data_IF_402865834684
#
_entry.id   IF_402865834684
#
_cell.length_a   1.000
_cell.length_b   1.000
_cell.length_c   1.000
_cell.angle_alpha   90.00
_cell.angle_beta   90.00
_cell.angle_gamma   90.00
#
_symmetry.space_group_name_H-M   'P 1'
#
loop_
_entity.id
_entity.type
_entity.pdbx_description
1 polymer ?
#
# COMPACT_ATOMS: atom_id res chain seq x y z
N UNK A 1 -29.64 -26.07 -27.47
CA UNK A 1 -28.98 -24.60 -28.00
C UNK A 1 -29.71 -23.74 -27.12
N UNK A 2 -30.98 -23.59 -26.46
CA UNK A 2 -31.73 -22.92 -25.57
C UNK A 2 -31.09 -23.03 -24.28
N UNK A 3 -30.92 -24.17 -23.22
CA UNK A 3 -30.37 -24.59 -22.28
C UNK A 3 -28.78 -24.22 -22.25
N UNK A 4 -27.83 -24.25 -23.51
CA UNK A 4 -26.99 -24.10 -23.67
C UNK A 4 -26.55 -22.25 -23.38
N UNK A 5 -27.35 -21.03 -24.51
CA UNK A 5 -27.38 -19.97 -23.77
C UNK A 5 -27.69 -19.50 -22.43
N UNK A 6 -28.78 -20.03 -21.22
CA UNK A 6 -29.41 -20.05 -20.55
C UNK A 6 -27.43 -20.33 -19.62
N UNK A 7 -27.14 -20.97 -19.52
CA UNK A 7 -26.18 -21.72 -19.15
C UNK A 7 -24.96 -20.58 -18.91
N UNK A 8 -24.95 -20.08 -19.97
CA UNK A 8 -24.18 -18.77 -20.76
C UNK A 8 -23.94 -17.40 -19.66
N UNK A 9 -25.84 -17.45 -19.99
CA UNK A 9 -26.18 -16.10 -19.35
C UNK A 9 -26.18 -16.26 -17.52
N UNK A 10 -26.12 -17.26 -16.95
CA UNK A 10 -26.02 -17.01 -15.74
C UNK A 10 -24.55 -17.18 -15.39
N UNK A 11 -23.85 -17.70 -16.03
CA UNK A 11 -22.74 -17.61 -15.16
C UNK A 11 -22.12 -16.02 -16.13
N UNK A 12 -22.20 -15.44 -17.05
CA UNK A 12 -21.86 -13.91 -17.04
C UNK A 12 -22.37 -12.85 -15.78
N UNK A 13 -23.97 -13.57 -15.52
CA UNK A 13 -24.87 -12.45 -14.56
C UNK A 13 -23.73 -12.72 -12.77
N UNK A 14 -23.17 -14.05 -12.76
CA UNK A 14 -22.70 -14.42 -11.82
C UNK A 14 -21.02 -13.66 -11.61
N UNK A 15 -20.44 -13.47 -12.90
CA UNK A 15 -19.87 -13.07 -13.00
C UNK A 15 -19.08 -11.34 -12.34
N UNK A 16 -20.46 -10.59 -13.07
CA UNK A 16 -20.59 -9.35 -12.44
C UNK A 16 -20.75 -9.31 -11.16
N UNK A 17 -21.40 -10.25 -10.34
CA UNK A 17 -21.70 -9.78 -8.98
C UNK A 17 -20.28 -9.72 -7.92
N UNK A 18 -19.26 -10.76 -9.18
CA UNK A 18 -17.66 -10.63 -8.11
C UNK A 18 -17.33 -9.26 -7.95
N UNK A 19 -17.32 -8.52 -9.07
CA UNK A 19 -16.68 -7.08 -9.39
C UNK A 19 -16.35 -6.26 -8.45
N UNK A 20 -17.43 -5.86 -7.49
CA UNK A 20 -17.74 -5.02 -6.39
C UNK A 20 -16.61 -5.54 -5.14
N UNK A 21 -16.27 -6.90 -4.87
CA UNK A 21 -15.34 -7.16 -3.89
C UNK A 21 -13.84 -6.80 -3.63
N UNK A 22 -13.27 -5.82 -5.14
CA UNK A 22 -12.10 -5.48 -5.05
C UNK A 22 -11.91 -4.20 -4.97
N UNK A 23 -12.96 -3.80 -4.94
CA UNK A 23 -13.21 -2.03 -4.20
C UNK A 23 -13.28 -1.67 -2.96
N UNK A 24 -13.90 -3.02 -2.21
CA UNK A 24 -13.94 -3.35 -0.87
C UNK A 24 -12.64 -3.30 -0.07
N UNK A 25 -11.67 -3.20 -0.39
CA UNK A 25 -10.24 -3.68 0.15
C UNK A 25 -9.86 -2.20 0.69
N UNK A 26 -10.22 -1.14 0.42
CA UNK A 26 -9.98 0.32 0.60
C UNK A 26 -11.21 1.37 1.48
N UNK A 27 -11.14 1.89 2.51
CA UNK A 27 -12.51 2.42 3.49
C UNK A 27 -11.87 3.67 2.60
N UNK A 28 -13.31 4.58 2.05
CA UNK A 28 -13.58 5.74 1.52
C UNK A 28 -14.80 6.17 2.38
N UNK A 29 -14.32 7.61 2.97
CA UNK A 29 -14.99 8.38 3.82
C UNK A 29 -14.88 9.82 3.53
N UNK A 30 -16.02 10.57 3.22
CA UNK A 30 -16.26 12.15 2.40
C UNK A 30 -15.76 13.09 4.25
N UNK A 31 -14.71 13.81 3.33
CA UNK A 31 -14.73 14.68 4.46
C UNK A 31 -15.00 16.15 4.22
N UNK A 32 -16.26 16.13 4.55
CA UNK A 32 -17.28 17.19 4.62
C UNK A 32 -16.77 18.99 4.77
N UNK A 33 -17.17 19.62 3.92
CA UNK A 33 -16.90 21.15 3.94
C UNK A 33 -15.45 21.43 4.34
N UNK A 34 -14.70 20.93 3.70
CA UNK A 34 -13.17 21.29 3.97
C UNK A 34 -12.34 21.24 5.32
N UNK A 35 -13.23 19.74 6.09
CA UNK A 35 -12.20 19.46 7.04
C UNK A 35 -11.12 18.70 6.46
N UNK A 36 -10.58 18.30 7.96
CA UNK A 36 -9.31 17.73 8.10
C UNK A 36 -9.24 16.17 9.05
N UNK A 37 -8.11 15.70 8.52
CA UNK A 37 -8.36 14.28 8.92
C UNK A 37 -6.58 14.01 9.66
N UNK A 38 -6.62 13.77 10.76
CA UNK A 38 -5.48 13.89 11.84
C UNK A 38 -5.25 12.49 12.38
N UNK A 39 -3.82 11.77 12.48
CA UNK A 39 -3.53 10.63 13.23
C UNK A 39 -1.92 10.18 12.80
N UNK A 40 -2.00 9.29 14.02
CA UNK A 40 -0.32 8.94 13.83
C UNK A 40 0.02 7.87 13.20
N UNK A 41 0.91 7.49 11.63
CA UNK A 41 1.28 6.30 11.89
C UNK A 41 2.25 5.22 12.43
N UNK A 42 1.55 3.94 12.33
CA UNK A 42 2.69 3.25 13.52
C UNK A 42 3.19 2.75 12.36
N UNK A 43 4.51 1.84 12.26
CA UNK A 43 5.28 0.68 12.08
C UNK A 43 4.90 -0.22 12.82
N UNK A 44 4.60 -1.29 12.67
CA UNK A 44 4.34 -2.64 13.20
C UNK A 44 5.55 -3.14 12.65
N UNK A 45 5.93 -3.46 11.39
CA UNK A 45 7.10 -4.08 11.18
C UNK A 45 8.99 -4.28 12.21
N UNK A 46 9.49 -5.21 11.63
CA UNK A 46 10.90 -5.03 11.68
C UNK A 46 11.48 -3.91 11.03
N UNK A 47 12.02 -3.21 11.12
CA UNK A 47 13.10 -1.74 10.19
C UNK A 47 13.82 -2.58 9.47
N UNK A 48 14.12 -2.75 8.42
CA UNK A 48 15.10 -3.51 7.40
C UNK A 48 15.99 -1.80 7.43
N UNK A 49 17.45 -3.09 7.83
CA UNK A 49 18.64 -1.89 7.44
C UNK A 49 19.05 -2.19 5.98
N UNK A 50 19.79 -0.60 5.25
CA UNK A 50 20.23 -1.01 3.80
C UNK A 50 21.51 -0.31 3.89
N UNK A 51 22.66 -0.95 2.79
CA UNK A 51 23.67 -0.57 3.15
C UNK A 51 23.86 0.67 2.13
N UNK A 52 24.24 1.65 2.55
CA UNK A 52 24.01 3.21 1.29
C UNK A 52 25.37 3.14 0.45
N UNK A 53 25.89 3.08 -0.59
CA UNK A 53 27.20 2.71 -1.14
C UNK A 53 26.97 4.03 -2.08
N UNK A 54 27.92 5.34 -1.88
CA UNK A 54 28.50 6.83 -2.08
C UNK A 54 28.99 5.90 -3.51
N UNK A 55 27.98 7.01 -4.69
CA UNK A 55 28.44 6.29 -5.95
C UNK A 55 29.30 7.80 -6.53
N UNK A 56 29.12 8.88 -5.77
CA UNK A 56 29.84 9.92 -6.14
C UNK A 56 31.85 9.88 -5.15
N UNK A 57 32.30 10.81 -5.27
CA UNK A 57 33.64 11.04 -4.71
C UNK A 57 33.58 11.01 -2.49
N UNK A 58 34.22 9.96 -2.56
CA UNK A 58 34.08 9.24 -1.40
C UNK A 58 34.93 9.84 -0.20
N UNK A 59 35.65 10.76 -0.64
CA UNK A 59 36.62 11.91 0.35
C UNK A 59 35.86 12.89 0.43
N UNK A 60 34.49 13.47 -0.08
CA UNK A 60 33.54 14.29 0.10
C UNK A 60 32.22 13.51 0.79
N UNK A 61 31.76 12.29 0.52
CA UNK A 61 30.85 11.67 1.11
C UNK A 61 30.87 10.91 1.66
N UNK A 62 31.81 10.17 1.86
CA UNK A 62 32.14 9.13 2.68
C UNK A 62 32.35 7.58 2.31
N UNK A 63 32.36 6.83 3.49
CA UNK A 63 32.52 5.72 2.62
C UNK A 63 31.11 4.84 2.83
N UNK A 64 31.10 3.35 2.68
CA UNK A 64 29.78 2.85 2.67
C UNK A 64 29.38 2.84 4.31
N UNK A 65 28.23 3.14 4.06
CA UNK A 65 27.38 2.87 6.15
C UNK A 65 26.23 1.93 5.55
N UNK A 66 25.79 1.66 6.85
CA UNK A 66 24.66 1.38 7.11
C UNK A 66 23.33 2.15 7.56
N UNK A 67 22.08 2.05 7.23
CA UNK A 67 21.33 3.04 7.30
C UNK A 67 19.93 2.52 7.24
N UNK A 68 18.90 2.70 8.31
CA UNK A 68 17.83 2.22 8.23
C UNK A 68 17.04 2.40 7.02
N UNK A 69 15.90 1.75 6.60
CA UNK A 69 15.12 1.68 5.32
C UNK A 69 13.99 3.05 5.54
N UNK A 70 13.62 2.95 6.79
CA UNK A 70 12.28 4.15 7.31
C UNK A 70 13.03 4.54 8.49
N UNK A 71 12.77 5.70 9.34
CA UNK A 71 12.87 6.23 10.20
C UNK A 71 12.21 6.22 10.89
N UNK A 72 11.61 5.83 11.93
CA UNK A 72 10.99 5.10 13.13
C UNK A 72 11.17 5.83 14.27
N UNK A 73 10.52 6.32 15.04
CA UNK A 73 10.51 6.91 16.54
C UNK A 73 10.46 5.90 17.43
N UNK A 74 10.94 6.51 18.41
CA UNK A 74 10.92 5.31 19.68
C UNK A 74 9.51 5.04 20.14
N UNK A 75 8.25 5.87 19.50
CA UNK A 75 7.74 5.51 19.77
C UNK A 75 6.39 4.29 18.65
N UNK A 76 7.28 4.30 17.53
CA UNK A 76 6.86 3.69 16.51
C UNK A 76 6.20 4.08 15.58
N UNK A 77 6.00 5.36 15.42
CA UNK A 77 5.69 6.74 14.90
C UNK A 77 6.67 7.20 13.43
N UNK A 78 6.33 7.00 12.10
CA UNK A 78 6.27 7.49 11.20
C UNK A 78 6.24 8.98 10.19
#
# INVERSE_FOLDING_TARGET
MKHIFQIVVVSVLAALFALPAQAAKYQEMEVADGGSISGQVTYTGKVKMRTVLPTKDKDVCGKARKEPTILVGDDGAV
#
